data_IF_039693889090
#
_entry.id   IF_039693889090
#
_cell.length_a   1.000
_cell.length_b   1.000
_cell.length_c   1.000
_cell.angle_alpha   90.00
_cell.angle_beta   90.00
_cell.angle_gamma   90.00
#
_symmetry.space_group_name_H-M   'P 1'
#
loop_
_entity.id
_entity.type
_entity.pdbx_description
1 polymer ?
#
# COMPACT_ATOMS: atom_id res chain seq x y z
N UNK A 1 30.24 2.95 13.43
CA UNK A 1 29.24 2.46 13.57
C UNK A 1 28.28 3.28 13.78
N UNK A 2 26.86 3.10 12.66
CA UNK A 2 26.04 3.78 12.53
C UNK A 2 24.94 3.03 14.09
N UNK A 3 24.59 3.56 14.85
CA UNK A 3 23.61 3.23 15.78
C UNK A 3 22.27 3.41 15.70
N UNK A 4 21.53 2.36 15.92
CA UNK A 4 20.01 3.04 16.15
C UNK A 4 19.56 4.26 16.79
N UNK A 5 19.60 4.94 17.53
CA UNK A 5 20.13 6.10 18.44
C UNK A 5 20.00 7.15 17.37
N UNK A 6 21.52 7.27 16.55
CA UNK A 6 22.04 7.76 16.24
C UNK A 6 20.94 8.07 14.89
N UNK A 7 20.56 7.06 14.19
CA UNK A 7 19.41 6.83 12.74
C UNK A 7 17.92 7.71 13.97
N UNK A 8 17.49 7.83 14.36
CA UNK A 8 16.71 8.28 14.79
C UNK A 8 16.77 9.56 15.07
N UNK A 9 17.56 10.38 15.18
CA UNK A 9 18.02 11.91 15.35
C UNK A 9 18.36 12.44 14.02
N UNK A 10 19.21 11.92 13.12
CA UNK A 10 19.30 12.49 11.69
C UNK A 10 17.84 12.73 11.18
N UNK A 11 17.86 14.31 10.53
CA UNK A 11 16.93 14.34 9.54
C UNK A 11 16.53 13.01 8.50
N UNK A 12 15.47 13.04 7.92
CA UNK A 12 15.07 11.90 7.01
C UNK A 12 14.61 12.67 6.16
N UNK A 13 14.76 12.31 5.04
CA UNK A 13 14.49 12.49 3.62
C UNK A 13 14.21 11.59 2.66
N UNK A 14 13.02 11.40 1.99
CA UNK A 14 12.38 10.42 1.22
C UNK A 14 12.15 11.28 -0.24
N UNK A 15 12.95 10.99 -1.12
CA UNK A 15 12.96 11.27 -2.44
C UNK A 15 12.33 10.19 -3.27
N UNK A 16 11.49 9.18 -2.83
CA UNK A 16 11.00 8.03 -3.58
C UNK A 16 9.79 7.50 -3.11
N UNK A 17 8.65 8.09 -3.19
CA UNK A 17 7.71 7.10 -2.18
C UNK A 17 6.48 7.68 -3.35
N UNK A 18 5.79 6.21 -2.92
CA UNK A 18 4.60 6.08 -4.26
C UNK A 18 3.28 6.49 -3.22
N UNK A 19 2.61 7.44 -3.15
CA UNK A 19 1.25 7.82 -2.23
C UNK A 19 0.17 7.08 -2.81
N UNK A 20 0.49 6.38 -3.92
CA UNK A 20 -0.98 5.73 -4.55
C UNK A 20 -0.23 4.46 -4.36
N UNK A 21 0.40 3.66 -4.20
CA UNK A 21 1.05 2.91 -3.51
C UNK A 21 1.30 2.70 -1.85
N UNK A 22 0.41 3.89 -1.31
CA UNK A 22 1.24 3.43 -0.10
C UNK A 22 -0.12 3.74 1.08
N UNK A 23 -1.63 3.40 0.59
CA UNK A 23 -2.50 2.75 0.88
C UNK A 23 -2.28 2.12 1.91
N UNK A 24 -3.03 2.30 3.28
CA UNK A 24 -3.35 1.39 4.34
C UNK A 24 -4.55 0.31 3.66
N UNK A 25 -4.68 -1.16 3.86
CA UNK A 25 -5.46 -1.84 4.09
C UNK A 25 -6.97 -1.47 4.28
N UNK A 26 -7.03 -1.41 5.83
CA UNK A 26 -8.08 -1.16 6.30
C UNK A 26 -8.74 0.29 5.15
N UNK A 27 -7.84 1.44 5.30
CA UNK A 27 -8.53 2.29 3.72
C UNK A 27 -8.94 1.82 2.90
N UNK A 28 -8.42 0.92 2.03
CA UNK A 28 -9.21 0.05 0.71
C UNK A 28 -9.78 -0.62 1.04
N UNK A 29 -10.27 -0.89 1.88
CA UNK A 29 -11.91 -1.94 2.37
C UNK A 29 -12.94 -0.67 2.41
N UNK A 30 -12.32 0.38 3.24
CA UNK A 30 -13.25 1.25 3.55
C UNK A 30 -14.19 2.02 2.13
N UNK A 31 -12.97 2.34 1.36
CA UNK A 31 -13.05 3.22 0.08
C UNK A 31 -14.12 2.46 -0.94
N UNK A 32 -13.50 0.64 -1.33
CA UNK A 32 -13.88 -0.49 -2.16
C UNK A 32 -15.68 -0.49 -1.56
N UNK A 33 -15.71 -0.34 0.03
CA UNK A 33 -17.12 -0.68 0.12
C UNK A 33 -17.95 0.59 -0.34
N UNK A 34 -17.62 1.95 -0.14
CA UNK A 34 -18.14 3.13 -0.25
C UNK A 34 -18.09 3.46 -1.81
N UNK A 35 -16.96 3.06 -2.82
CA UNK A 35 -17.43 2.71 -4.38
C UNK A 35 -17.85 1.82 -5.17
N UNK A 36 -18.08 1.08 -3.88
CA UNK A 36 -18.60 -1.04 -5.18
C UNK A 36 -17.61 -1.41 -5.86
N UNK A 37 -15.90 -1.21 -5.32
CA UNK A 37 -14.95 -1.55 -6.21
C UNK A 37 -14.76 -2.98 -5.77
N UNK A 38 -14.48 -4.11 -6.14
CA UNK A 38 -14.57 -5.52 -6.21
C UNK A 38 -12.93 -5.81 -5.61
N UNK A 39 -12.55 -6.28 -4.29
CA UNK A 39 -11.39 -6.60 -4.24
C UNK A 39 -10.59 -8.01 -3.54
N UNK A 40 -10.01 -7.95 -3.53
CA UNK A 40 -9.61 -9.38 -2.91
C UNK A 40 -9.87 -9.84 -1.90
N UNK A 41 -9.87 -9.41 -0.92
CA UNK A 41 -10.58 -9.60 0.36
C UNK A 41 -11.28 -8.54 1.49
N UNK A 42 -12.34 -8.53 1.84
CA UNK A 42 -12.42 -7.31 3.26
C UNK A 42 -12.09 -7.94 4.66
N UNK A 43 -11.07 -8.87 4.90
CA UNK A 43 -9.84 -8.86 5.90
C UNK A 43 -9.03 -8.39 5.98
N UNK A 44 -8.52 -7.10 6.65
CA UNK A 44 -7.29 -6.83 6.65
C UNK A 44 -6.04 -7.37 6.03
N UNK A 45 -5.89 -8.50 7.40
CA UNK A 45 -4.96 -9.21 7.60
C UNK A 45 -4.64 -9.93 6.09
N UNK A 46 -5.75 -10.72 5.30
CA UNK A 46 -5.98 -11.16 4.13
C UNK A 46 -5.58 -10.27 3.31
N UNK A 47 -5.79 -9.39 2.92
CA UNK A 47 -5.53 -8.10 1.83
C UNK A 47 -4.09 -7.66 2.07
N UNK A 48 -3.80 -7.60 3.35
CA UNK A 48 -2.05 -6.85 3.33
C UNK A 48 -1.16 -8.12 2.83
N UNK A 49 -2.13 -9.37 3.00
CA UNK A 49 -0.82 -10.63 2.64
C UNK A 49 -0.96 -10.59 1.07
N UNK A 50 -2.23 -10.49 0.32
CA UNK A 50 -2.32 -9.88 -1.32
C UNK A 50 -1.28 -9.22 -1.29
N UNK A 51 -1.52 -7.64 -1.06
CA UNK A 51 -0.48 -7.00 -1.08
C UNK A 51 0.85 -6.93 -1.23
N UNK A 52 0.98 -8.00 -0.09
CA UNK A 52 2.89 -8.24 0.10
C UNK A 52 3.41 -9.24 -0.68
N UNK A 53 2.37 -9.85 -1.44
CA UNK A 53 2.91 -11.33 -2.53
C UNK A 53 4.13 -11.17 -3.38
N UNK A 54 4.03 -9.81 -3.95
CA UNK A 54 4.91 -9.74 -4.87
C UNK A 54 6.45 -9.68 -4.44
N UNK A 55 6.20 -8.88 -2.88
CA UNK A 55 7.41 -8.23 -2.42
C UNK A 55 8.09 -10.01 -1.91
N UNK A 56 7.31 -10.52 -0.96
CA UNK A 56 8.23 -11.92 -0.68
C UNK A 56 8.28 -12.91 -1.89
N UNK A 57 7.69 -12.77 -2.82
CA UNK A 57 8.13 -13.45 -4.23
C UNK A 57 9.29 -13.21 -4.71
N UNK A 58 9.73 -11.40 -4.60
CA UNK A 58 10.87 -11.00 -5.49
C UNK A 58 10.01 -10.49 -7.13
N UNK A 59 8.74 -10.46 -7.41
CA UNK A 59 8.31 -10.62 -8.74
C UNK A 59 8.18 -8.40 -8.98
N UNK A 60 8.19 -7.81 -9.54
CA UNK A 60 7.98 -6.88 -9.88
C UNK A 60 6.44 -6.86 -10.37
N UNK A 61 6.46 -7.84 -11.89
CA UNK A 61 4.87 -7.90 -11.99
C UNK A 61 4.09 -8.10 -11.28
N UNK A 62 3.78 -9.26 -10.06
CA UNK A 62 2.90 -9.30 -9.00
C UNK A 62 2.96 -8.28 -7.60
N UNK A 63 3.81 -7.40 -7.62
CA UNK A 63 3.90 -6.50 -6.76
C UNK A 63 3.02 -5.41 -7.53
N UNK A 64 3.23 -4.91 -8.95
CA UNK A 64 2.62 -3.95 -9.67
C UNK A 64 1.14 -3.93 -9.96
N UNK A 65 0.27 -5.68 -9.91
CA UNK A 65 -0.50 -6.10 -10.02
C UNK A 65 -1.92 -5.20 -8.96
N UNK A 66 -0.81 -5.35 -8.06
CA UNK A 66 -1.70 -4.02 -6.63
C UNK A 66 -2.28 -3.37 -6.81
N UNK A 67 -1.32 -2.05 -7.45
CA UNK A 67 -1.78 -0.98 -8.04
C UNK A 67 -3.10 -0.83 -8.53
N UNK A 68 -3.63 -1.79 -9.50
CA UNK A 68 -5.02 -1.90 -9.88
C UNK A 68 -5.86 -1.84 -8.86
N UNK A 69 -6.14 -2.39 -7.51
CA UNK A 69 -6.71 -2.09 -7.21
C UNK A 69 -6.43 -0.54 -5.68
N UNK A 70 -5.54 -0.23 -5.61
CA UNK A 70 -4.79 1.21 -5.58
C UNK A 70 -5.83 2.33 -6.01
N UNK A 71 -5.64 2.18 -7.43
CA UNK A 71 -5.96 3.56 -8.22
C UNK A 71 -7.57 3.18 -8.52
N UNK A 72 -7.79 2.34 -8.69
CA UNK A 72 -9.67 1.61 -8.68
C UNK A 72 -10.53 1.89 -7.32
N UNK A 73 -9.94 2.37 -6.50
CA UNK A 73 -10.28 3.12 -5.02
C UNK A 73 -10.05 4.23 -5.03
N UNK A 74 -9.18 5.24 -5.70
CA UNK A 74 -8.72 6.34 -5.45
C UNK A 74 -9.56 7.17 -6.75
N UNK A 75 -10.57 7.18 -7.44
CA UNK A 75 -11.66 7.57 -8.67
C UNK A 75 -12.12 8.78 -8.43
N UNK A 76 -12.15 9.56 -7.14
CA UNK A 76 -12.32 11.02 -6.62
C UNK A 76 -11.67 11.47 -5.89
N UNK A 77 -11.47 12.86 -5.54
CA UNK A 77 -10.78 13.67 -5.32
C UNK A 77 -10.43 13.48 -3.98
N UNK A 78 -11.83 13.29 -2.95
CA UNK A 78 -12.27 13.09 -1.67
C UNK A 78 -11.85 11.85 -1.31
N UNK A 79 -11.36 10.58 -2.00
CA UNK A 79 -10.77 9.26 -1.89
C UNK A 79 -9.43 9.25 -1.02
#
# INVERSE_FOLDING_TARGET
>A
MMTKELIKRVPKVELHDHLDGGLRPQTIIELADTYGVSIPSHDPEELTAWFTRGCVQKSLPLYLETFAVTVAVLQTPEA
#
